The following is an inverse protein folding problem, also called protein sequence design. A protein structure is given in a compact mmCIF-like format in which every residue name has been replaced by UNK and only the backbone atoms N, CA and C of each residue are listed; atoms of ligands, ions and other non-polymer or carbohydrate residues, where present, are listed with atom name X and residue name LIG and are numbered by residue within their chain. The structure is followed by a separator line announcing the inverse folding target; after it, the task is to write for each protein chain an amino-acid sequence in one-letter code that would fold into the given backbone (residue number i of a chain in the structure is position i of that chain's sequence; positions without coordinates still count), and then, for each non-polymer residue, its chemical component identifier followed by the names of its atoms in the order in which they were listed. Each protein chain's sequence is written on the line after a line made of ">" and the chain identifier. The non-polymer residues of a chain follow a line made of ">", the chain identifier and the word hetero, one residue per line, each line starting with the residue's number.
data_IF_784927853025
#
_entry.id   IF_784927853025
#
_cell.length_a   1.000
_cell.length_b   1.000
_cell.length_c   1.000
_cell.angle_alpha   90.00
_cell.angle_beta   90.00
_cell.angle_gamma   90.00
#
_symmetry.space_group_name_H-M   'P 1'
#
loop_
_entity.id
_entity.type
_entity.pdbx_description
1 polymer ?
#
# COMPACT_ATOMS: atom_id res chain seq x y z
N UNK A 1 13.43 9.37 7.73
CA UNK A 1 13.47 8.97 6.12
C UNK A 1 13.26 9.19 5.11
N UNK A 2 13.58 9.52 4.25
CA UNK A 2 12.56 10.20 2.69
C UNK A 2 11.26 9.34 2.55
N UNK A 3 10.01 10.10 2.33
CA UNK A 3 8.65 9.64 2.38
C UNK A 3 8.78 8.54 1.07
N UNK A 4 9.48 8.71 0.06
CA UNK A 4 9.25 8.03 -1.50
C UNK A 4 10.09 6.35 -1.05
N UNK A 5 11.38 6.54 -0.05
CA UNK A 5 12.14 5.43 0.06
C UNK A 5 11.46 4.67 1.34
N UNK A 6 10.56 5.39 2.07
CA UNK A 6 9.50 4.63 3.13
C UNK A 6 8.17 4.12 1.76
N UNK A 7 7.99 4.91 0.88
CA UNK A 7 6.80 4.09 -0.11
C UNK A 7 7.12 2.89 -1.11
N UNK A 8 8.25 3.06 -1.47
CA UNK A 8 9.31 1.86 -1.98
C UNK A 8 9.70 0.82 -0.82
N UNK A 9 9.52 0.92 0.04
CA UNK A 9 9.68 -0.57 1.05
C UNK A 9 8.12 -0.64 1.10
N UNK A 10 7.39 0.04 1.30
CA UNK A 10 5.90 -0.67 1.71
C UNK A 10 5.15 -1.00 0.77
N UNK A 11 5.57 -0.77 -0.51
CA UNK A 11 4.94 -1.25 -1.73
C UNK A 11 5.31 -2.76 -1.96
N UNK A 12 6.55 -3.44 -1.86
CA UNK A 12 7.33 -4.34 -1.59
C UNK A 12 6.34 -5.80 -0.36
N UNK A 13 6.49 -5.01 0.89
CA UNK A 13 5.89 -5.20 1.89
C UNK A 13 4.49 -6.05 2.00
N UNK A 14 3.57 -4.82 1.35
CA UNK A 14 2.29 -5.28 0.81
C UNK A 14 1.93 -6.05 -0.19
N UNK A 15 2.80 -6.07 -1.20
CA UNK A 15 2.88 -6.97 -2.37
C UNK A 15 2.93 -8.36 -1.89
N UNK A 16 4.22 -8.46 -1.29
CA UNK A 16 4.31 -9.95 -0.53
C UNK A 16 3.34 -10.31 0.52
N UNK A 17 2.86 -9.86 1.22
CA UNK A 17 1.13 -10.05 2.01
C UNK A 17 0.25 -10.40 1.29
N UNK A 18 0.24 -9.50 0.21
CA UNK A 18 -0.84 -10.43 -0.93
C UNK A 18 -0.80 -11.36 -1.25
N UNK A 19 0.96 -11.62 -2.06
CA UNK A 19 1.08 -12.73 -2.50
C UNK A 19 0.69 -13.85 -1.43
N UNK A 20 0.97 -13.87 -0.12
CA UNK A 20 1.10 -14.41 0.22
C UNK A 20 -0.77 -15.00 0.94
N UNK A 21 -1.43 -13.98 0.78
CA UNK A 21 -2.62 -14.21 1.02
C UNK A 21 -3.34 -15.54 -0.29
N UNK A 22 -3.20 -14.59 -1.05
CA UNK A 22 -3.80 -15.57 -2.82
C UNK A 22 -3.15 -16.67 -3.10
N UNK A 23 -1.57 -16.76 -2.60
CA UNK A 23 -1.51 -18.35 -2.35
C UNK A 23 -1.97 -19.41 -1.53
N UNK A 24 -2.21 -18.98 -0.29
CA UNK A 24 -3.05 -19.63 0.89
C UNK A 24 -4.32 -19.71 0.38
N UNK A 25 -5.38 -18.82 0.10
CA UNK A 25 -6.13 -19.03 -0.37
C UNK A 25 -6.37 -19.74 -2.30
N UNK A 26 -5.53 -19.96 -3.14
CA UNK A 26 -5.67 -20.83 -3.97
C UNK A 26 -5.02 -22.31 -4.01
N UNK A 27 -4.52 -22.96 -3.23
CA UNK A 27 -4.25 -24.37 -2.92
C UNK A 27 -3.32 -25.19 -3.68
N UNK A 28 -2.78 -24.43 -4.72
CA UNK A 28 -2.08 -25.15 -5.87
C UNK A 28 -1.06 -24.04 -6.62
N UNK A 29 -0.69 -24.63 -7.71
CA UNK A 29 0.32 -24.17 -8.99
C UNK A 29 -1.12 -23.35 -10.02
N UNK A 30 -1.38 -21.99 -9.63
CA UNK A 30 -2.15 -21.58 -10.56
C UNK A 30 -1.46 -20.49 -10.77
N UNK A 31 0.09 -19.85 -11.12
CA UNK A 31 0.73 -18.46 -11.37
C UNK A 31 -0.02 -17.54 -11.98
N UNK A 32 -0.46 -17.74 -13.42
CA UNK A 32 -1.67 -16.80 -13.87
C UNK A 32 -2.55 -16.48 -13.26
N UNK A 33 -3.45 -16.87 -12.23
CA UNK A 33 -4.57 -16.59 -11.54
C UNK A 33 -3.72 -15.91 -10.16
N UNK A 34 -3.08 -16.31 -9.54
CA UNK A 34 -2.01 -15.80 -8.50
C UNK A 34 -1.68 -14.36 -9.06
N UNK A 35 -0.74 -14.13 -9.98
CA UNK A 35 -0.56 -12.91 -10.38
C UNK A 35 -1.74 -12.19 -10.91
N UNK A 36 -2.62 -12.30 -11.86
CA UNK A 36 -3.90 -11.55 -11.21
C UNK A 36 -4.54 -11.28 -10.42
N UNK A 37 -4.91 -11.97 -9.23
CA UNK A 37 -5.54 -11.78 -8.26
C UNK A 37 -4.42 -10.87 -7.31
N UNK A 38 -3.03 -10.86 -7.36
CA UNK A 38 -2.32 -9.77 -6.37
C UNK A 38 -2.01 -8.48 -7.39
N UNK A 39 -2.34 -8.68 -8.66
CA UNK A 39 -2.30 -7.21 -9.24
C UNK A 39 -3.43 -6.32 -8.99
N UNK A 40 -4.33 -7.06 -9.10
CA UNK A 40 -6.05 -6.26 -8.39
C UNK A 40 -5.99 -5.75 -7.61
N UNK A 41 -4.98 -6.81 -6.31
CA UNK A 41 -4.99 -5.98 -4.76
C UNK A 41 -3.50 -5.24 -4.43
N UNK A 42 -2.91 -5.24 -5.56
CA UNK A 42 -2.39 -4.07 -5.62
C UNK A 42 -1.78 -2.75 -5.85
N UNK A 43 -3.00 -3.08 -7.09
CA UNK A 43 -3.27 -1.98 -7.96
C UNK A 43 -3.09 -0.41 -7.38
N UNK A 44 -3.29 0.72 -8.22
CA UNK A 44 -2.93 2.45 -7.47
C UNK A 44 -4.18 2.81 -6.69
N UNK A 45 -5.10 2.10 -7.99
CA UNK A 45 -6.76 2.42 -7.82
C UNK A 45 -7.17 1.50 -6.24
N UNK A 46 -7.21 0.26 -5.65
CA UNK A 46 -7.48 -0.59 -4.88
C UNK A 46 -6.64 0.14 -3.46
N UNK A 47 -5.24 0.55 -3.71
CA UNK A 47 -4.82 1.04 -2.64
C UNK A 47 -4.65 2.27 -2.25
N UNK A 48 -5.29 3.43 -3.10
CA UNK A 48 -6.11 4.70 -3.05
C UNK A 48 -7.45 4.37 -2.04
N UNK A 49 -7.96 3.33 -2.77
CA UNK A 49 -9.52 3.19 -1.96
C UNK A 49 -9.39 2.58 -0.36
N UNK A 50 -8.23 1.41 -0.49
CA UNK A 50 -7.97 1.50 1.10
C UNK A 50 -7.49 2.31 2.14
N UNK A 51 -6.39 3.38 1.35
CA UNK A 51 -6.12 4.82 2.14
C UNK A 51 -7.12 5.39 2.74
N UNK A 52 -8.41 5.76 2.26
CA UNK A 52 -9.51 6.11 2.33
C UNK A 52 -9.86 5.72 3.59
N UNK A 53 -10.34 4.40 3.70
CA UNK A 53 -10.47 3.32 5.03
C UNK A 53 -9.76 3.56 6.68
N UNK A 54 -8.27 3.18 5.96
CA UNK A 54 -7.21 3.49 6.92
C UNK A 54 -6.82 4.75 7.42
N UNK A 55 -6.91 5.54 6.84
CA UNK A 55 -6.34 7.07 7.08
C UNK A 55 -6.68 7.79 7.78
N UNK A 56 -8.09 7.60 8.54
CA UNK A 56 -9.05 8.28 9.75
C UNK A 56 -8.08 7.79 10.81
N UNK A 57 -7.69 6.42 10.82
CA UNK A 57 -7.06 5.25 12.28
C UNK A 57 -5.92 5.70 12.03
N UNK A 58 -5.05 6.51 11.50
CA UNK A 58 -3.64 6.67 11.54
C UNK A 58 -3.41 8.00 13.05
N UNK A 59 -2.45 7.65 13.47
CA UNK A 59 -2.00 8.35 14.98
C UNK A 59 -0.92 9.55 14.00
N UNK A 60 -0.75 10.23 14.59
CA UNK A 60 0.19 11.79 14.47
C UNK A 60 1.19 11.52 13.54
N UNK A 61 2.00 10.61 13.41
CA UNK A 61 3.18 9.99 13.01
C UNK A 61 2.42 9.42 11.28
N UNK A 62 2.07 8.71 11.63
CA UNK A 62 1.32 8.16 10.48
C UNK A 62 0.72 8.82 9.37
N UNK A 63 -0.12 9.93 9.98
CA UNK A 63 -0.90 11.07 9.14
C UNK A 63 0.00 11.91 8.64
N UNK A 64 1.45 12.24 9.20
CA UNK A 64 2.43 13.19 8.68
C UNK A 64 3.06 12.38 7.65
N UNK A 65 3.77 11.10 8.08
CA UNK A 65 4.10 10.50 6.81
C UNK A 65 3.68 10.31 5.74
N UNK A 66 2.30 9.90 5.59
CA UNK A 66 1.11 9.93 4.58
C UNK A 66 1.22 11.03 4.22
N UNK A 67 0.85 12.26 4.42
CA UNK A 67 0.88 13.71 4.15
C UNK A 67 2.00 14.35 3.18
N UNK A 68 2.90 13.45 4.05
CA UNK A 68 4.66 13.87 3.38
C UNK A 68 4.34 13.17 2.35
N UNK A 69 3.86 12.15 2.09
CA UNK A 69 4.44 11.43 0.93
C UNK A 69 3.69 11.62 -0.43
N UNK A 70 2.27 11.68 -0.04
CA UNK A 70 1.35 12.52 -0.99
C UNK A 70 1.61 13.56 -1.71
N UNK A 71 2.31 14.38 -1.09
CA UNK A 71 3.02 15.74 -1.60
C UNK A 71 4.46 15.60 -2.14
N UNK A 72 5.08 14.63 -2.39
CA UNK A 72 6.29 13.97 -2.93
C UNK A 72 5.76 14.63 -4.06
N UNK A 73 6.91 15.31 -5.30
CA UNK A 73 6.67 15.19 -6.58
C UNK A 73 7.19 13.85 -6.80
N UNK A 74 6.73 13.19 -7.43
CA UNK A 74 7.40 12.08 -8.28
C UNK A 74 7.39 12.86 -9.66
N UNK A 75 9.15 12.43 -9.64
CA UNK A 75 10.04 12.56 -11.05
C UNK A 75 9.33 11.72 -12.02
N UNK A 76 8.36 11.40 -12.12
CA UNK A 76 8.02 10.77 -13.91
C UNK A 76 7.58 12.01 -15.38
N UNK A 77 7.96 12.20 -15.69
CA UNK A 77 7.77 12.89 -17.34
C UNK A 77 6.75 12.91 -17.58
N UNK A 78 5.59 12.53 -16.80
CA UNK A 78 4.08 12.86 -17.76
C UNK A 78 3.23 14.04 -17.38
N UNK A 79 3.24 14.51 -18.45
CA UNK A 79 2.80 16.61 -18.26
C UNK A 79 1.37 16.46 -18.19
N UNK A 80 0.50 15.53 -17.63
CA UNK A 80 -0.61 15.46 -17.45
C UNK A 80 -0.61 15.10 -16.29
N UNK A 81 -1.01 15.79 -15.21
CA UNK A 81 -1.91 15.44 -13.60
C UNK A 81 -1.83 13.67 -13.10
N UNK A 82 -0.96 14.07 -12.60
CA UNK A 82 -0.57 12.28 -11.97
C UNK A 82 -2.34 12.17 -11.07
N UNK A 83 -3.43 11.48 -11.22
CA UNK A 83 -4.66 10.83 -10.80
C UNK A 83 -4.64 10.85 -9.23
N UNK A 84 -5.09 11.81 -8.12
CA UNK A 84 -5.28 11.95 -6.83
C UNK A 84 -5.14 10.58 -6.11
N UNK A 85 -5.46 9.32 -6.48
CA UNK A 85 -5.25 8.20 -6.37
C UNK A 85 -4.02 7.71 -6.29
N UNK A 86 -3.08 7.64 -7.55
CA UNK A 86 -1.35 7.43 -7.33
C UNK A 86 -1.12 7.95 -5.89
N UNK A 87 -0.70 9.58 -5.86
CA UNK A 87 -0.64 9.86 -4.66
C UNK A 87 -1.16 9.71 -3.16
N UNK A 88 -2.42 8.86 -3.31
CA UNK A 88 -2.79 8.66 -2.10
C UNK A 88 -2.52 6.81 -1.62
N UNK A 89 -2.23 6.23 -2.90
CA UNK A 89 -1.62 4.77 -2.69
C UNK A 89 0.10 5.07 -1.93
N UNK A 90 0.67 6.08 -2.74
CA UNK A 90 1.95 6.29 -2.31
C UNK A 90 1.84 6.22 -0.56
N UNK A 91 0.96 7.76 -0.57
CA UNK A 91 0.61 7.72 0.98
C UNK A 91 0.98 6.24 1.77
N UNK A 92 -0.26 5.73 1.52
CA UNK A 92 -0.81 4.15 2.13
C UNK A 92 0.94 3.74 2.17
N UNK A 93 1.53 3.38 1.55
CA UNK A 93 2.85 3.01 0.87
C UNK A 93 3.90 3.17 1.91
N UNK A 94 4.39 4.66 2.22
CA UNK A 94 5.04 5.19 2.97
C UNK A 94 4.56 4.69 4.09
N UNK A 95 3.39 4.72 4.80
CA UNK A 95 3.12 4.69 5.90
C UNK A 95 3.56 3.17 6.56
N UNK A 96 3.11 1.85 5.64
CA UNK A 96 3.22 0.27 5.39
C UNK A 96 4.97 0.32 5.68
N UNK A 97 5.37 1.10 4.81
CA UNK A 97 7.27 1.03 5.10
C UNK A 97 7.90 1.62 6.05
N UNK A 98 7.11 2.72 6.99
CA UNK A 98 7.62 2.95 7.91
C UNK A 98 7.51 2.22 8.99
N UNK A 99 6.23 1.18 9.30
CA UNK A 99 5.75 0.45 10.18
C UNK A 99 6.54 -0.81 10.32
N UNK A 100 6.61 -1.46 9.02
CA UNK A 100 8.10 -2.51 8.83
C UNK A 100 9.32 -1.77 9.17
N UNK A 101 9.69 -0.68 9.15
CA UNK A 101 11.18 -0.32 9.42
C UNK A 101 11.41 -0.18 10.14
N UNK A 102 10.13 0.27 10.87
CA UNK A 102 10.05 0.13 12.87
C UNK A 102 9.55 -0.79 13.52
N UNK A 103 9.59 -1.62 12.90
CA UNK A 103 9.13 -3.29 13.56
C UNK A 103 7.90 -3.06 14.23
N UNK A 104 7.45 -2.33 14.25
CA UNK A 104 5.41 -1.78 14.49
C UNK A 104 4.79 -3.03 13.91
N UNK A 105 4.83 -4.38 13.88
CA UNK A 105 4.68 -5.38 13.20
C UNK A 105 3.07 -5.23 13.49
N UNK A 106 2.30 -5.66 14.68
CA UNK A 106 0.56 -5.33 15.07
C UNK A 106 -0.05 -4.51 14.41
N UNK A 107 0.55 -3.56 14.59
CA UNK A 107 -0.02 -2.15 13.57
C UNK A 107 -0.02 -2.01 12.06
N UNK A 108 1.11 -3.18 11.65
CA UNK A 108 1.32 -3.17 9.89
C UNK A 108 0.60 -4.17 10.22
N UNK A 109 -0.11 -5.24 10.57
CA UNK A 109 -0.87 -5.86 9.86
C UNK A 109 -2.08 -6.15 10.06
N UNK A 110 -2.49 -5.52 11.09
CA UNK A 110 -4.18 -4.38 11.08
C UNK A 110 -4.11 -3.94 9.56
N UNK A 111 -3.00 -3.08 9.03
CA UNK A 111 -3.69 -1.99 8.12
C UNK A 111 -3.73 -3.06 7.01
N UNK A 112 -2.42 -3.95 6.47
CA UNK A 112 -2.34 -4.84 5.60
C UNK A 112 -3.83 -5.55 5.37
N UNK A 113 -4.10 -6.21 6.99
CA UNK A 113 -5.81 -6.96 6.62
C UNK A 113 -6.45 -5.95 6.18
N UNK A 114 -6.55 -4.22 6.66
CA UNK A 114 -7.67 -3.79 6.26
C UNK A 114 -7.29 -3.29 4.59
N UNK A 115 -6.27 -3.48 4.39
CA UNK A 115 -6.15 -2.90 2.57
C UNK A 115 -6.43 -4.13 1.72
N UNK A 116 -6.54 -5.26 2.08
CA UNK A 116 -6.86 -6.21 1.32
C UNK A 116 -8.27 -7.10 1.50
N UNK A 117 -8.91 -6.70 2.30
CA UNK A 117 -10.24 -6.90 2.66
C UNK A 117 -11.21 -6.06 1.49
N UNK A 118 -12.02 -7.29 0.45
CA UNK A 118 -12.83 -6.83 -0.57
C UNK A 118 -14.01 -6.44 -0.01
N UNK A 119 -14.48 -4.98 -0.92
CA UNK A 119 -15.84 -4.82 -0.55
C UNK A 119 -17.23 -5.82 -0.55
N UNK A 120 -17.71 -5.73 0.68
CA UNK A 120 -18.58 -6.78 0.78
C UNK A 120 -19.69 -6.20 0.09
#
# INVERSE_FOLDING_TARGET
>A
MHPMALAFVGDAVHTLYVRTLVTEMCGGPRTGELHRMTSEKVAATAQAAASGRISPLFDETEADIFRRARNCRIQTSAKHAEPAEYRRASGLEAVLGYLYLTGQTERLSLFLGMATEDKA
#
